data_IF_556797477594
#
_entry.id   IF_556797477594
#
_cell.length_a   1.000
_cell.length_b   1.000
_cell.length_c   1.000
_cell.angle_alpha   90.00
_cell.angle_beta   90.00
_cell.angle_gamma   90.00
#
_symmetry.space_group_name_H-M   'P 1'
#
loop_
_entity.id
_entity.type
_entity.pdbx_description
1 polymer ?
#
# COMPACT_ATOMS: atom_id res chain seq x y z
N UNK A 1 17.98 17.09 2.77
CA UNK A 1 16.55 18.44 2.57
C UNK A 1 16.57 18.67 1.31
N UNK A 2 17.47 18.63 0.00
CA UNK A 2 17.70 18.81 -0.86
C UNK A 2 16.96 17.48 -1.88
N UNK A 3 16.88 16.69 -1.35
CA UNK A 3 16.45 15.54 -2.00
C UNK A 3 14.42 15.50 -1.60
N UNK A 4 14.29 15.76 -0.79
CA UNK A 4 13.06 15.55 -0.58
C UNK A 4 12.16 17.06 -1.36
N UNK A 5 12.66 17.40 -1.65
CA UNK A 5 11.55 18.50 -2.40
C UNK A 5 10.73 18.29 -3.74
N UNK A 6 11.68 17.13 -3.98
CA UNK A 6 10.77 16.13 -5.16
C UNK A 6 9.68 15.39 -4.49
N UNK A 7 10.04 14.19 -3.87
CA UNK A 7 9.32 13.51 -2.74
C UNK A 7 8.12 14.10 -2.40
N UNK A 8 8.10 14.96 -1.59
CA UNK A 8 6.72 15.60 -1.05
C UNK A 8 5.70 15.70 -2.22
N UNK A 9 6.22 16.23 -3.10
CA UNK A 9 4.49 16.40 -4.23
C UNK A 9 4.52 14.70 -4.65
N UNK A 10 5.40 13.96 -4.57
CA UNK A 10 4.99 12.57 -4.80
C UNK A 10 4.16 11.64 -4.29
N UNK A 11 4.60 11.80 -2.60
CA UNK A 11 3.83 11.53 -1.49
C UNK A 11 2.12 11.91 -1.48
N UNK A 12 2.07 13.22 -1.75
CA UNK A 12 0.45 13.87 -1.61
C UNK A 12 -0.27 13.63 -2.75
N UNK A 13 0.31 12.96 -3.87
CA UNK A 13 -0.32 12.13 -5.28
C UNK A 13 -0.30 11.06 -5.01
N UNK A 14 0.41 10.08 -4.01
CA UNK A 14 0.32 8.80 -4.14
C UNK A 14 -0.92 8.51 -4.00
N UNK A 15 -0.92 7.14 -4.73
CA UNK A 15 -2.65 6.24 -4.57
C UNK A 15 -3.30 5.75 -3.06
N UNK A 16 -1.98 4.96 -2.77
CA UNK A 16 -1.91 4.82 -1.34
C UNK A 16 -2.60 5.79 0.04
N UNK A 17 -2.05 6.91 -0.33
CA UNK A 17 -2.34 8.26 0.72
C UNK A 17 -3.29 8.41 -0.14
N UNK A 18 -3.99 8.60 -1.00
CA UNK A 18 -5.30 8.82 -1.68
C UNK A 18 -6.00 8.11 -0.81
N UNK A 19 -6.19 6.70 -1.27
CA UNK A 19 -7.15 5.77 -0.54
C UNK A 19 -7.11 5.39 1.28
N UNK A 20 -6.31 6.03 2.12
CA UNK A 20 -6.40 5.95 3.10
C UNK A 20 -7.17 7.52 3.71
N UNK A 21 -6.76 8.63 2.70
CA UNK A 21 -7.20 9.73 3.17
C UNK A 21 -9.08 9.41 2.88
N UNK A 22 -9.49 9.01 1.94
CA UNK A 22 -11.18 8.55 1.43
C UNK A 22 -12.13 7.64 2.15
N UNK A 23 -11.22 6.61 2.35
CA UNK A 23 -11.67 5.01 3.01
C UNK A 23 -11.86 5.44 4.58
N UNK A 24 -10.81 6.20 5.70
CA UNK A 24 -10.90 6.65 6.45
C UNK A 24 -12.54 7.57 6.95
N UNK A 25 -12.97 7.75 5.65
CA UNK A 25 -14.03 8.82 6.06
C UNK A 25 -15.27 7.81 5.88
N UNK A 26 -15.60 6.78 4.65
CA UNK A 26 -16.82 5.31 4.66
C UNK A 26 -16.99 5.18 5.80
N UNK A 27 -17.86 5.18 6.67
CA UNK A 27 -18.67 4.38 7.54
C UNK A 27 -17.90 3.07 8.04
N UNK A 28 -16.99 3.16 9.01
CA UNK A 28 -16.59 1.41 9.02
C UNK A 28 -16.49 0.57 9.53
N UNK A 29 -15.29 -0.30 9.60
CA UNK A 29 -15.22 -1.66 10.33
C UNK A 29 -16.13 -1.93 11.54
N UNK A 30 -16.04 -1.39 12.26
CA UNK A 30 -16.83 -1.61 13.60
C UNK A 30 -18.60 -1.28 13.22
N UNK A 31 -19.18 -0.86 12.07
CA UNK A 31 -20.19 -0.66 11.60
C UNK A 31 -21.20 -1.77 11.36
N UNK A 32 -20.78 -2.84 10.86
CA UNK A 32 -20.94 -4.68 10.68
C UNK A 32 -20.83 -5.10 12.32
N UNK A 33 -20.94 -4.59 13.52
CA UNK A 33 -20.76 -5.07 14.78
C UNK A 33 -22.05 -3.93 15.93
N UNK A 34 -22.77 -3.14 14.98
CA UNK A 34 -24.03 -2.87 15.18
C UNK A 34 -24.22 -2.33 16.62
N UNK A 35 -22.98 -1.14 16.87
CA UNK A 35 -22.59 -0.31 18.28
C UNK A 35 -23.04 1.25 17.66
N UNK A 36 -24.27 1.86 18.25
CA UNK A 36 -24.58 3.51 18.18
C UNK A 36 -23.72 4.16 18.78
N UNK A 37 -22.43 4.39 17.86
CA UNK A 37 -21.41 5.37 17.98
C UNK A 37 -20.93 6.28 16.96
N UNK A 38 -21.44 7.46 17.25
CA UNK A 38 -21.13 8.41 16.82
C UNK A 38 -19.94 8.40 15.62
N UNK A 39 -19.49 8.57 14.23
CA UNK A 39 -18.41 8.73 13.63
C UNK A 39 -17.06 9.44 14.23
N UNK A 40 -16.55 8.70 15.13
CA UNK A 40 -15.02 8.73 15.97
C UNK A 40 -14.02 9.51 15.42
N UNK A 41 -13.20 10.48 15.67
CA UNK A 41 -12.08 10.79 14.86
C UNK A 41 -10.77 9.92 15.80
N UNK A 42 -11.17 9.39 16.49
CA UNK A 42 -10.59 8.34 17.00
C UNK A 42 -10.42 6.78 16.46
N UNK A 43 -11.61 6.39 15.30
CA UNK A 43 -11.36 5.04 14.96
C UNK A 43 -10.39 5.58 13.67
N UNK A 44 -10.64 6.78 12.71
CA UNK A 44 -10.42 6.84 11.53
C UNK A 44 -8.57 6.73 11.97
N UNK A 45 -8.61 7.71 13.15
CA UNK A 45 -6.86 7.69 12.98
C UNK A 45 -6.02 6.13 13.60
N UNK A 46 -6.77 5.18 13.74
CA UNK A 46 -6.65 3.32 14.14
C UNK A 46 -6.48 2.90 12.85
N UNK A 47 -7.75 3.46 12.46
CA UNK A 47 -7.46 2.99 10.88
C UNK A 47 -6.44 3.27 9.84
N UNK A 48 -6.43 4.28 9.77
CA UNK A 48 -5.35 4.76 8.72
C UNK A 48 -3.94 4.73 9.32
N UNK A 49 -3.44 4.83 10.81
CA UNK A 49 -2.29 4.18 11.45
C UNK A 49 -2.20 2.52 11.06
N UNK A 50 -2.89 1.65 10.88
CA UNK A 50 -3.03 0.47 10.56
C UNK A 50 -3.02 0.02 8.92
N UNK A 51 -3.63 0.95 7.99
CA UNK A 51 -2.88 1.31 6.88
C UNK A 51 -1.69 1.65 6.65
N UNK A 52 -0.87 2.64 7.18
CA UNK A 52 0.19 3.38 7.26
C UNK A 52 1.46 2.26 6.93
N UNK A 53 1.04 1.14 8.34
CA UNK A 53 2.16 0.52 8.79
C UNK A 53 2.27 -0.80 7.47
N UNK A 54 0.73 -1.26 6.73
CA UNK A 54 0.44 -2.14 6.02
C UNK A 54 1.34 -1.71 4.74
N UNK A 55 1.45 -0.65 4.34
CA UNK A 55 1.87 0.07 3.30
C UNK A 55 3.36 0.08 3.66
N UNK A 56 3.62 0.43 4.42
CA UNK A 56 5.35 0.65 5.19
C UNK A 56 5.66 -0.82 4.56
N UNK A 57 4.75 -1.88 5.17
CA UNK A 57 5.83 -3.22 5.02
C UNK A 57 5.60 -3.75 3.34
N UNK A 58 4.76 -3.50 2.73
CA UNK A 58 4.53 -3.47 1.35
C UNK A 58 6.00 -2.83 0.58
N UNK A 59 6.05 -1.44 0.94
CA UNK A 59 7.28 -0.78 0.45
C UNK A 59 8.78 -1.25 0.50
N UNK A 60 8.95 -2.05 1.98
CA UNK A 60 10.20 -3.02 2.03
C UNK A 60 9.85 -4.11 1.17
N UNK A 61 9.45 -4.82 1.05
CA UNK A 61 9.32 -5.96 0.80
C UNK A 61 9.30 -5.23 -1.42
N UNK A 62 8.58 -4.88 -1.77
CA UNK A 62 8.65 -4.38 -3.12
C UNK A 62 9.98 -3.65 -3.13
N UNK A 63 11.08 -2.98 -2.14
CA UNK A 63 12.05 -2.19 -2.63
C UNK A 63 13.46 -3.69 -2.53
N UNK A 64 13.09 -5.00 -1.52
CA UNK A 64 13.82 -5.72 -1.53
C UNK A 64 14.05 -6.95 -2.91
N UNK A 65 12.40 -6.96 -3.70
CA UNK A 65 12.75 -7.53 -4.58
C UNK A 65 12.77 -6.59 -5.66
N UNK A 66 13.24 -5.46 -5.88
CA UNK A 66 13.86 -4.76 -6.89
C UNK A 66 15.39 -4.93 -6.55
N UNK A 67 16.01 -4.80 -5.66
CA UNK A 67 17.06 -5.23 -5.54
C UNK A 67 18.09 -6.62 -6.28
N UNK A 68 16.57 -7.61 -5.91
CA UNK A 68 16.83 -9.11 -6.14
C UNK A 68 17.10 -9.31 -7.74
N UNK A 69 16.11 -8.42 -8.17
CA UNK A 69 15.95 -8.17 -9.85
C UNK A 69 16.79 -7.50 -10.51
N UNK A 70 17.64 -6.79 -9.87
CA UNK A 70 19.13 -6.04 -10.49
C UNK A 70 19.73 -6.78 -10.56
N UNK A 71 20.52 -7.91 -9.73
CA UNK A 71 20.86 -8.89 -9.93
C UNK A 71 21.00 -10.05 -10.59
N UNK A 72 19.71 -10.24 -11.21
CA UNK A 72 19.31 -11.24 -12.01
C UNK A 72 19.89 -11.02 -13.20
N UNK A 73 19.88 -12.07 -14.23
CA UNK A 73 20.02 -11.91 -15.62
C UNK A 73 18.71 -11.77 -16.62
N UNK A 74 18.39 -10.76 -16.37
CA UNK A 74 17.57 -10.01 -17.40
C UNK A 74 17.66 -9.89 -18.56
N UNK A 75 17.00 -10.33 -19.85
CA UNK A 75 17.34 -10.03 -21.08
C UNK A 75 16.92 -8.43 -21.81
N UNK A 76 18.07 -7.76 -22.42
CA UNK A 76 18.28 -6.46 -22.37
C UNK A 76 16.62 -5.31 -22.78
N UNK A 77 16.27 -6.20 -23.74
CA UNK A 77 14.59 -5.39 -24.07
C UNK A 77 13.21 -5.20 -22.69
N UNK A 78 13.73 -6.46 -21.67
CA UNK A 78 13.15 -6.64 -20.43
C UNK A 78 13.60 -5.19 -19.35
N UNK A 79 14.72 -5.00 -19.51
CA UNK A 79 15.89 -4.15 -18.68
C UNK A 79 15.06 -2.59 -17.55
N UNK A 80 14.90 -2.72 -16.48
CA UNK A 80 14.36 -1.23 -16.12
C UNK A 80 12.69 -1.35 -16.62
N UNK A 81 11.85 -0.56 -16.55
CA UNK A 81 10.11 -0.40 -16.13
C UNK A 81 9.13 -1.88 -17.14
N UNK A 82 9.79 -2.21 -17.99
CA UNK A 82 8.75 -3.34 -18.24
C UNK A 82 8.94 -4.81 -16.82
N UNK A 83 10.26 -4.78 -16.41
CA UNK A 83 10.04 -5.79 -15.28
C UNK A 83 9.62 -5.29 -14.48
N UNK A 84 9.42 -4.09 -14.36
CA UNK A 84 8.85 -3.15 -12.67
C UNK A 84 7.57 -3.98 -12.83
N UNK A 85 6.80 -4.11 -13.56
CA UNK A 85 5.50 -3.87 -13.89
C UNK A 85 5.26 -5.46 -13.77
N UNK A 86 6.02 -6.22 -14.23
CA UNK A 86 5.54 -7.16 -14.12
C UNK A 86 5.51 -8.19 -13.06
N UNK A 87 6.63 -7.65 -11.98
CA UNK A 87 6.85 -7.78 -10.92
C UNK A 87 5.86 -7.26 -10.13
N UNK A 88 5.43 -6.02 -10.30
CA UNK A 88 4.11 -5.23 -9.22
C UNK A 88 2.98 -6.67 -9.48
N UNK A 89 2.65 -6.79 -10.70
CA UNK A 89 1.97 -7.37 -10.84
C UNK A 89 1.57 -9.40 -10.05
N UNK A 90 2.75 -9.84 -10.26
CA UNK A 90 2.80 -11.41 -9.25
C UNK A 90 2.61 -10.51 -8.17
N UNK A 91 3.17 -9.55 -7.44
CA UNK A 91 3.23 -9.21 -6.24
C UNK A 91 2.22 -8.65 -5.98
N UNK A 92 1.09 -8.06 -6.71
CA UNK A 92 -0.52 -8.36 -6.22
C UNK A 92 -1.59 -9.37 -6.28
N UNK A 93 -0.61 -10.09 -7.21
CA UNK A 93 -1.64 -11.81 -6.64
C UNK A 93 -0.98 -12.63 -5.35
N UNK A 94 -0.07 -12.71 -5.41
CA UNK A 94 0.75 -12.82 -3.66
C UNK A 94 -0.26 -12.13 -2.80
N UNK A 95 -0.59 -10.89 -2.55
CA UNK A 95 -1.47 -10.54 -2.13
C UNK A 95 -2.94 -10.28 -2.04
N UNK A 96 -3.29 -10.54 -3.49
CA UNK A 96 -4.85 -11.51 -2.87
C UNK A 96 -5.34 -12.61 -2.35
N UNK A 97 -4.19 -13.38 -2.19
CA UNK A 97 -4.18 -14.36 -1.34
C UNK A 97 -4.77 -14.29 0.00
N UNK A 98 -4.38 -13.12 0.45
CA UNK A 98 -4.51 -12.80 2.24
C UNK A 98 -6.02 -12.46 1.94
N UNK A 99 -6.56 -11.67 0.98
CA UNK A 99 -8.23 -11.22 0.87
C UNK A 99 -9.26 -12.24 1.88
N UNK A 100 -8.95 -13.57 1.44
CA UNK A 100 -9.43 -14.38 2.33
C UNK A 100 -9.31 -14.93 3.78
N UNK A 101 -8.29 -14.14 4.49
CA UNK A 101 -7.66 -14.37 5.52
C UNK A 101 -8.36 -14.09 7.37
N UNK A 102 -9.26 -13.32 6.82
CA UNK A 102 -10.07 -13.04 7.77
C UNK A 102 -11.46 -13.32 7.25
N UNK A 103 -12.26 -14.67 7.87
CA UNK A 103 -13.54 -14.48 7.19
C UNK A 103 -14.37 -13.96 8.31
N UNK A 104 -14.52 -12.74 7.96
CA UNK A 104 -15.59 -11.76 8.72
C UNK A 104 -16.87 -10.91 7.60
#
# INVERSE_FOLDING_TARGET
YRAMGIYLPLITTNCAVLAAATESVKPGFFTKLNIPYNYGFVESVIYTLGVAVGFSLVLIIFAALRERLELAPIPKFFRGVPIAFITAALFSLAFMGFAGMFNL
#
